data_IF_545334417255
#
_entry.id   IF_545334417255
#
_cell.length_a   1.000
_cell.length_b   1.000
_cell.length_c   1.000
_cell.angle_alpha   90.00
_cell.angle_beta   90.00
_cell.angle_gamma   90.00
#
_symmetry.space_group_name_H-M   'P 1'
#
loop_
_entity.id
_entity.type
_entity.pdbx_description
1 polymer ?
#
# COMPACT_ATOMS: atom_id res chain seq x y z
N UNK A 1 2.30 -22.62 3.11
CA UNK A 1 1.14 -21.96 2.14
C UNK A 1 2.16 -21.02 1.26
N UNK A 2 1.06 -20.84 -0.01
CA UNK A 2 1.50 -20.13 -0.89
C UNK A 2 1.60 -18.58 -0.73
N UNK A 3 2.36 -17.84 0.08
CA UNK A 3 1.96 -16.38 0.41
C UNK A 3 1.99 -15.28 -0.51
N UNK A 4 2.16 -15.73 -1.84
CA UNK A 4 1.46 -14.60 -3.15
C UNK A 4 0.19 -14.49 -3.46
N UNK A 5 -0.22 -15.71 -2.56
CA UNK A 5 -2.09 -15.77 -3.13
C UNK A 5 -3.11 -15.93 -2.02
N UNK A 6 -3.87 -15.93 -2.36
CA UNK A 6 -4.98 -16.47 -1.31
C UNK A 6 -5.93 -14.87 -0.64
N UNK A 7 -5.70 -14.97 0.79
CA UNK A 7 -6.67 -13.87 1.46
C UNK A 7 -5.66 -13.15 1.83
N UNK A 8 -5.49 -11.82 2.28
CA UNK A 8 -4.79 -10.55 3.32
C UNK A 8 -5.90 -9.49 3.60
N UNK A 9 -5.38 -9.26 5.07
CA UNK A 9 -6.08 -7.96 5.31
C UNK A 9 -5.06 -6.86 5.42
N UNK A 10 -5.40 -5.95 5.20
CA UNK A 10 -4.92 -4.57 5.97
C UNK A 10 -5.54 -3.74 6.06
N UNK A 11 -4.98 -3.39 7.34
CA UNK A 11 -6.07 -1.99 8.51
C UNK A 11 -5.51 -0.10 7.57
N UNK A 12 -6.50 0.55 6.76
CA UNK A 12 -5.62 1.59 6.14
C UNK A 12 -5.65 2.25 6.97
N UNK A 13 -4.77 3.81 6.67
CA UNK A 13 -4.79 4.99 7.81
C UNK A 13 -5.15 6.05 7.46
N UNK A 14 -6.16 6.33 8.26
CA UNK A 14 -7.19 7.37 7.86
C UNK A 14 -6.38 8.63 7.52
N UNK A 15 -7.42 8.83 6.32
CA UNK A 15 -6.86 10.39 5.92
C UNK A 15 -8.21 11.24 6.24
N UNK A 16 -7.03 12.44 6.94
CA UNK A 16 -8.39 13.33 7.53
C UNK A 16 -8.64 14.49 6.72
N UNK A 17 -7.90 14.49 5.90
CA UNK A 17 -8.44 15.71 5.02
C UNK A 17 -7.83 15.50 3.37
N UNK A 18 -8.63 14.54 2.73
CA UNK A 18 -7.86 14.09 1.24
C UNK A 18 -8.02 15.61 0.56
N UNK A 19 -7.15 15.73 -0.26
CA UNK A 19 -7.00 16.83 -1.11
C UNK A 19 -7.89 15.86 -2.89
N UNK A 20 -8.15 14.82 -2.72
CA UNK A 20 -8.73 14.31 -4.42
C UNK A 20 -9.17 12.69 -3.75
N UNK A 21 -10.34 12.74 -3.90
CA UNK A 21 -10.88 10.71 -3.77
C UNK A 21 -11.10 10.31 -4.89
N UNK A 22 -11.70 10.62 -6.21
CA UNK A 22 -11.82 10.52 -7.81
C UNK A 22 -10.56 10.08 -8.16
N UNK A 23 -10.42 8.90 -8.68
CA UNK A 23 -9.30 7.53 -8.98
C UNK A 23 -8.31 7.59 -8.12
N UNK A 24 -8.70 7.26 -6.45
CA UNK A 24 -8.18 6.70 -5.50
C UNK A 24 -7.43 4.93 -6.35
N UNK A 25 -9.02 4.73 -6.25
CA UNK A 25 -9.07 3.24 -7.05
C UNK A 25 -8.49 2.84 -7.91
N UNK A 26 -7.71 3.82 -8.91
CA UNK A 26 -6.98 3.79 -10.27
C UNK A 26 -5.83 4.08 -9.57
N UNK A 27 -5.17 4.11 -8.48
CA UNK A 27 -4.01 4.66 -7.85
C UNK A 27 -3.64 3.23 -7.29
N UNK A 28 -4.78 2.74 -6.78
CA UNK A 28 -4.67 1.41 -5.62
C UNK A 28 -4.49 0.08 -6.54
N UNK A 29 -4.84 0.00 -7.88
CA UNK A 29 -4.68 -0.80 -8.77
C UNK A 29 -3.20 -0.70 -9.77
N UNK A 30 -2.86 0.25 -9.77
CA UNK A 30 -1.42 0.59 -10.54
C UNK A 30 -0.50 0.43 -9.40
N UNK A 31 -0.81 0.36 -8.21
CA UNK A 31 0.11 0.12 -7.11
C UNK A 31 0.25 -1.48 -7.20
N UNK A 32 -0.97 -2.16 -7.06
CA UNK A 32 -1.44 -3.26 -6.78
C UNK A 32 -0.61 -4.09 -7.75
N UNK A 33 -0.44 -3.31 -9.29
CA UNK A 33 0.03 -4.16 -10.54
C UNK A 33 1.58 -4.22 -10.72
N UNK A 34 2.20 -2.99 -9.79
CA UNK A 34 3.24 -2.05 -9.79
C UNK A 34 4.00 -3.92 -8.85
N UNK A 35 3.60 -3.92 -7.68
CA UNK A 35 3.68 -5.05 -6.51
C UNK A 35 3.97 -6.24 -7.66
N UNK A 36 2.83 -6.79 -8.34
CA UNK A 36 3.01 -8.06 -8.92
C UNK A 36 4.18 -8.21 -10.02
N UNK A 37 4.25 -7.12 -10.61
CA UNK A 37 5.83 -7.23 -11.47
C UNK A 37 6.98 -7.28 -10.81
N UNK A 38 7.17 -6.88 -9.53
CA UNK A 38 8.12 -7.08 -8.71
C UNK A 38 8.23 -8.26 -7.51
N UNK A 39 7.19 -8.86 -8.01
CA UNK A 39 7.00 -10.40 -7.31
C UNK A 39 6.94 -10.52 -5.75
N UNK A 40 6.07 -9.39 -5.46
CA UNK A 40 6.18 -9.10 -3.85
C UNK A 40 5.25 -10.34 -3.23
N UNK A 41 4.87 -10.17 -1.61
CA UNK A 41 3.84 -11.11 -1.25
C UNK A 41 2.78 -10.70 -1.25
N UNK A 42 1.18 -11.58 -0.74
CA UNK A 42 0.33 -10.96 -1.07
C UNK A 42 -0.19 -9.71 -0.36
N UNK A 43 0.52 -10.01 0.90
CA UNK A 43 0.45 -8.89 1.65
C UNK A 43 1.32 -7.54 1.61
N UNK A 44 2.25 -7.45 0.47
CA UNK A 44 3.23 -6.59 0.41
C UNK A 44 2.63 -5.77 -0.44
N UNK A 45 1.76 -6.46 -2.07
CA UNK A 45 1.21 -5.65 -2.73
C UNK A 45 -0.10 -5.05 -2.34
N UNK A 46 -0.58 -5.51 -1.00
CA UNK A 46 -2.09 -4.87 -0.62
C UNK A 46 -1.57 -3.69 0.22
N UNK A 47 -0.39 -3.49 0.56
CA UNK A 47 0.41 -2.89 1.42
C UNK A 47 0.68 -1.41 0.65
N UNK A 48 1.42 -2.06 -1.20
CA UNK A 48 1.78 -1.07 -1.66
C UNK A 48 0.58 -0.44 -2.70
N UNK A 49 0.00 -0.87 -2.50
CA UNK A 49 -1.47 -0.88 -3.70
C UNK A 49 -2.14 0.55 -2.41
N UNK A 50 -2.54 0.13 -1.11
CA UNK A 50 -3.07 0.91 -0.01
C UNK A 50 -2.38 2.42 -0.03
N UNK A 51 -1.22 2.09 -0.21
CA UNK A 51 -0.14 3.26 0.23
C UNK A 51 -0.46 4.19 -1.27
N UNK A 52 -0.16 3.39 -1.97
CA UNK A 52 -0.42 3.93 -3.41
C UNK A 52 -1.42 5.08 -3.62
N UNK A 53 -2.67 4.58 -3.27
CA UNK A 53 -4.48 5.28 -3.38
C UNK A 53 -3.94 6.55 -1.77
N UNK A 54 -3.28 6.02 -1.01
CA UNK A 54 -3.31 7.23 0.05
C UNK A 54 -2.63 8.23 -0.23
N UNK A 55 -1.57 7.90 -1.11
CA UNK A 55 0.13 9.24 -1.43
C UNK A 55 -1.02 10.19 -2.03
N UNK A 56 -1.82 9.06 -3.29
CA UNK A 56 -2.55 10.18 -4.56
C UNK A 56 -3.82 11.13 -3.31
N UNK A 57 -4.35 10.41 -2.53
CA UNK A 57 -5.57 11.40 -2.09
C UNK A 57 -4.70 12.25 -1.01
N UNK A 58 -3.53 12.05 -0.79
CA UNK A 58 -3.29 13.19 0.17
C UNK A 58 -2.22 14.50 -0.99
N UNK A 59 -1.72 14.10 -1.69
CA UNK A 59 -1.56 14.41 -3.07
C UNK A 59 -1.91 15.15 -3.88
N UNK A 60 -2.85 14.71 -4.74
CA UNK A 60 -3.72 14.45 -5.78
C UNK A 60 -3.21 14.53 -7.03
N UNK A 61 -1.82 13.80 -7.05
CA UNK A 61 -0.90 13.83 -7.69
C UNK A 61 -0.67 12.21 -7.45
N UNK A 62 -0.17 11.26 -8.40
CA UNK A 62 0.39 9.59 -8.05
C UNK A 62 1.86 10.26 -7.47
N UNK A 63 2.62 8.85 -7.09
CA UNK A 63 3.79 8.79 -6.51
C UNK A 63 5.07 8.03 -7.41
N UNK A 64 6.24 8.95 -7.46
CA UNK A 64 7.04 7.96 -8.03
C UNK A 64 7.18 6.81 -6.71
N UNK A 65 7.96 5.78 -7.31
CA UNK A 65 8.83 4.47 -6.33
C UNK A 65 8.95 5.13 -4.92
N UNK A 66 10.38 5.89 -5.07
CA UNK A 66 10.96 6.16 -4.02
C UNK A 66 10.39 7.18 -3.08
N UNK A 67 9.10 7.83 -3.30
CA UNK A 67 8.03 8.67 -2.44
C UNK A 67 7.40 7.69 -2.12
N UNK A 68 6.67 6.56 -2.69
CA UNK A 68 5.99 5.74 -2.51
C UNK A 68 6.33 5.45 -1.08
N UNK A 69 8.15 4.48 -1.32
CA UNK A 69 8.57 3.95 -0.04
C UNK A 69 8.96 5.06 1.23
N UNK A 70 8.88 6.38 0.70
CA UNK A 70 8.99 7.24 2.06
C UNK A 70 7.50 7.40 2.76
N UNK A 71 6.84 7.35 2.11
CA UNK A 71 5.61 7.07 2.36
C UNK A 71 4.74 5.97 3.19
N UNK A 72 5.27 4.80 3.02
CA UNK A 72 4.92 3.51 3.41
C UNK A 72 5.56 3.91 4.73
N UNK A 73 7.34 4.30 5.22
CA UNK A 73 7.52 4.52 6.17
C UNK A 73 7.22 5.14 6.85
N UNK A 74 6.31 6.55 6.65
CA UNK A 74 5.89 7.35 7.69
C UNK A 74 4.41 7.07 8.20
N UNK A 75 4.09 5.62 7.08
CA UNK A 75 2.74 5.38 7.78
C UNK A 75 2.62 4.33 8.85
N UNK A 76 3.53 2.79 8.40
CA UNK A 76 3.67 2.34 9.24
C UNK A 76 5.21 1.38 9.72
N UNK A 77 5.96 3.05 9.82
CA UNK A 77 7.28 2.62 10.50
C UNK A 77 8.28 2.02 9.71
N UNK A 78 9.49 1.62 10.14
CA UNK A 78 10.40 0.59 9.34
C UNK A 78 10.06 -0.28 8.98
N UNK A 79 10.63 -1.02 8.08
CA UNK A 79 10.43 -2.35 6.92
C UNK A 79 10.47 -3.52 8.11
N UNK A 80 10.80 -3.57 9.13
CA UNK A 80 10.72 -4.36 10.10
C UNK A 80 9.44 -4.51 11.02
N UNK A 81 8.92 -2.64 11.08
CA UNK A 81 7.35 -2.86 11.58
C UNK A 81 6.29 -3.03 10.51
N UNK A 82 6.37 -2.56 9.46
CA UNK A 82 5.84 -3.35 8.06
C UNK A 82 5.87 -4.84 8.84
N UNK A 83 6.88 -5.95 8.57
CA UNK A 83 6.75 -6.96 8.35
C UNK A 83 5.65 -7.74 9.73
N UNK A 84 5.43 -6.84 10.61
CA UNK A 84 4.85 -6.95 11.68
C UNK A 84 3.31 -6.79 11.50
N UNK A 85 3.12 -5.30 10.96
CA UNK A 85 1.56 -5.23 11.14
C UNK A 85 0.85 -6.21 10.03
N UNK A 86 1.25 -6.99 8.95
CA UNK A 86 1.12 -8.28 8.36
C UNK A 86 -0.03 -9.22 9.24
N UNK A 87 -0.86 -8.94 10.29
CA UNK A 87 -1.57 -9.80 10.88
C UNK A 87 -1.51 -11.17 10.22
N UNK A 88 -0.95 -12.51 10.77
CA UNK A 88 -0.71 -13.41 10.46
C UNK A 88 -2.29 -13.73 10.07
N UNK A 89 -2.95 -14.55 9.37
CA UNK A 89 -3.74 -15.37 8.94
C UNK A 89 -3.62 -16.53 9.78
N UNK A 90 -4.47 -17.03 10.93
CA UNK A 90 -5.10 -18.10 11.24
C UNK A 90 -5.72 -18.86 9.76
#
# INVERSE_FOLDING_TARGET
>A
MNEREGKAELQPVDITCPVLSTGAGDSFNAGYCDALLDNLLLKEKLLYANTSAHYYMTHGMPSTKAELVTHMEKLFGDRRTIDNLLIPSN
#
